data_IF_381587871568
#
_entry.id   IF_381587871568
#
_cell.length_a   1.000
_cell.length_b   1.000
_cell.length_c   1.000
_cell.angle_alpha   90.00
_cell.angle_beta   90.00
_cell.angle_gamma   90.00
#
_symmetry.space_group_name_H-M   'P 1'
#
loop_
_entity.id
_entity.type
_entity.pdbx_description
1 polymer ?
#
# COMPACT_ATOMS: atom_id res chain seq x y z
N UNK A 1 -15.44 11.08 -26.04
CA UNK A 1 -15.40 10.23 -24.91
C UNK A 1 -14.67 9.00 -24.67
N UNK A 2 -14.45 7.71 -25.68
CA UNK A 2 -13.71 6.58 -25.32
C UNK A 2 -11.86 6.96 -25.09
N UNK A 3 -11.34 8.01 -26.07
CA UNK A 3 -10.04 7.96 -26.00
C UNK A 3 -9.83 8.28 -24.45
N UNK A 4 -10.49 9.49 -24.19
CA UNK A 4 -10.09 10.40 -22.79
C UNK A 4 -9.89 9.53 -21.25
N UNK A 5 -11.05 8.76 -21.43
CA UNK A 5 -11.73 7.88 -20.32
C UNK A 5 -10.55 6.56 -20.08
N UNK A 6 -9.60 5.85 -21.57
CA UNK A 6 -8.99 5.17 -21.39
C UNK A 6 -7.73 5.85 -21.47
N UNK A 7 -7.49 6.90 -21.79
CA UNK A 7 -6.09 7.86 -21.60
C UNK A 7 -6.28 7.78 -19.70
N UNK A 8 -7.13 8.90 -18.88
CA UNK A 8 -7.79 8.63 -17.29
C UNK A 8 -7.18 7.73 -16.70
N UNK A 9 -7.72 5.76 -17.49
CA UNK A 9 -7.52 5.08 -16.80
C UNK A 9 -6.01 4.12 -17.12
N UNK A 10 -5.53 4.34 -17.74
CA UNK A 10 -3.91 4.64 -18.05
C UNK A 10 -3.10 4.92 -16.84
N UNK A 11 -3.20 6.32 -16.79
CA UNK A 11 -2.38 7.23 -16.07
C UNK A 11 -2.50 7.02 -14.65
N UNK A 12 -4.45 6.41 -14.39
CA UNK A 12 -4.41 6.01 -13.37
C UNK A 12 -3.68 4.42 -12.67
N UNK A 13 -3.68 3.60 -14.09
CA UNK A 13 -2.89 2.69 -13.44
C UNK A 13 -0.93 2.57 -13.05
N UNK A 14 -0.55 3.94 -13.98
CA UNK A 14 0.68 4.28 -13.96
C UNK A 14 1.23 4.51 -12.40
N UNK A 15 0.34 5.78 -11.77
CA UNK A 15 -0.11 6.40 -10.94
C UNK A 15 0.08 5.22 -9.35
N UNK A 16 -0.65 4.28 -9.72
CA UNK A 16 -0.87 2.99 -8.72
C UNK A 16 0.50 2.25 -8.66
N UNK A 17 0.82 1.92 -9.90
CA UNK A 17 2.35 1.22 -9.95
C UNK A 17 3.66 2.04 -9.36
N UNK A 18 3.71 3.48 -9.59
CA UNK A 18 4.46 4.15 -8.94
C UNK A 18 4.71 4.15 -7.50
N UNK A 19 3.28 4.47 -7.13
CA UNK A 19 2.92 4.61 -5.94
C UNK A 19 3.71 3.23 -4.85
N UNK A 20 2.92 1.79 -5.50
CA UNK A 20 3.35 0.60 -5.00
C UNK A 20 5.49 0.22 -4.59
N UNK A 21 5.35 0.88 -6.18
CA UNK A 21 7.21 0.94 -6.32
C UNK A 21 7.59 2.01 -5.07
N UNK A 22 7.34 3.08 -4.70
CA UNK A 22 7.69 4.02 -3.95
C UNK A 22 7.42 2.94 -2.40
N UNK A 23 6.29 2.63 -1.89
CA UNK A 23 6.01 2.36 -0.65
C UNK A 23 7.11 0.86 -0.31
N UNK A 24 7.22 0.34 -1.41
CA UNK A 24 8.44 -1.13 -1.74
C UNK A 24 9.95 -0.77 -1.41
N UNK A 25 10.12 0.05 -1.87
CA UNK A 25 11.43 0.44 -1.88
C UNK A 25 11.34 1.12 -0.06
N UNK A 26 10.90 2.01 0.43
CA UNK A 26 10.85 2.11 1.46
C UNK A 26 10.86 1.57 2.22
N UNK A 27 9.39 0.72 2.53
CA UNK A 27 9.44 -0.41 3.27
C UNK A 27 11.00 -1.54 3.47
N UNK A 28 11.24 -1.74 2.40
CA UNK A 28 12.19 -2.26 2.39
C UNK A 28 13.81 -1.43 3.10
N UNK A 29 13.83 -0.56 2.70
CA UNK A 29 14.83 0.26 3.32
C UNK A 29 14.57 0.26 4.94
N UNK A 30 13.43 0.41 5.35
CA UNK A 30 13.24 0.67 6.73
C UNK A 30 13.42 -1.01 7.78
N UNK A 31 13.12 -1.66 6.68
CA UNK A 31 13.56 -3.07 7.21
C UNK A 31 15.33 -3.00 7.75
N UNK A 32 15.62 -3.07 6.08
CA UNK A 32 16.92 -3.05 5.87
C UNK A 32 18.40 -2.47 7.11
N UNK A 33 17.29 -1.21 7.46
CA UNK A 33 18.39 -0.34 8.27
C UNK A 33 17.72 -0.35 9.97
N UNK A 34 16.67 -1.56 10.33
CA UNK A 34 16.58 -1.43 11.53
C UNK A 34 15.44 -0.86 12.08
N UNK A 35 14.72 -0.03 11.33
CA UNK A 35 13.81 1.09 11.35
C UNK A 35 12.06 0.22 11.44
N UNK A 36 11.45 1.46 11.69
CA UNK A 36 9.95 1.37 12.10
C UNK A 36 9.43 1.01 10.35
N UNK A 37 8.21 -0.01 9.52
CA UNK A 37 8.40 -0.54 8.22
C UNK A 37 7.65 0.79 7.82
N UNK A 38 6.83 1.27 8.80
CA UNK A 38 5.90 2.17 8.32
C UNK A 38 6.40 3.49 8.90
N UNK A 39 6.86 4.82 8.12
CA UNK A 39 7.24 6.07 8.78
C UNK A 39 5.89 6.49 9.43
N UNK A 40 5.77 6.71 10.86
CA UNK A 40 4.70 7.46 10.95
C UNK A 40 4.58 8.83 11.13
N UNK A 41 5.45 9.89 11.06
CA UNK A 41 6.01 11.05 10.86
C UNK A 41 6.09 11.51 9.45
N UNK A 42 4.88 12.24 9.12
CA UNK A 42 5.02 13.40 7.99
C UNK A 42 5.85 13.85 7.34
N UNK A 43 6.41 12.68 5.98
CA UNK A 43 6.90 12.74 4.91
C UNK A 43 5.68 13.62 4.02
N UNK A 44 6.09 15.35 3.55
CA UNK A 44 5.34 16.13 3.14
C UNK A 44 5.10 14.58 1.65
N UNK A 45 6.35 14.00 1.07
CA UNK A 45 5.75 13.04 0.29
C UNK A 45 5.01 12.58 -0.15
N UNK A 46 4.70 11.98 0.91
CA UNK A 46 3.63 10.83 1.37
C UNK A 46 2.60 11.73 1.47
N UNK A 47 2.20 12.06 1.81
CA UNK A 47 0.94 12.74 2.27
C UNK A 47 0.57 13.57 0.51
N UNK A 48 1.67 14.55 -0.33
CA UNK A 48 1.18 14.57 -1.45
C UNK A 48 0.98 13.15 -2.33
N UNK A 49 1.65 12.41 -2.17
CA UNK A 49 1.49 10.90 -2.93
C UNK A 49 0.01 10.59 -2.61
N UNK A 50 0.12 10.39 -1.37
CA UNK A 50 -1.34 9.74 -1.27
C UNK A 50 -2.71 10.35 -1.60
N UNK A 51 -2.48 11.48 -2.04
CA UNK A 51 -3.68 12.83 -2.27
C UNK A 51 -3.74 12.64 -3.88
N UNK A 52 -2.50 12.75 -4.84
CA UNK A 52 -2.40 12.69 -5.96
C UNK A 52 -3.42 10.86 -6.38
N UNK A 53 -2.38 9.75 -5.31
CA UNK A 53 -2.84 8.39 -5.36
C UNK A 53 -5.24 8.66 -5.65
N UNK A 54 -5.07 9.17 -4.30
CA UNK A 54 -6.78 9.08 -4.34
C UNK A 54 -7.77 9.87 -5.64
N UNK A 55 -7.00 11.25 -6.04
CA UNK A 55 -7.43 11.91 -7.12
C UNK A 55 -7.12 11.54 -8.48
N UNK A 56 -6.35 10.14 -8.55
CA UNK A 56 -6.29 9.47 -9.73
C UNK A 56 -7.14 8.32 -9.82
N UNK A 57 -7.35 7.93 -8.92
CA UNK A 57 -8.17 6.76 -8.79
C UNK A 57 -9.61 7.08 -8.99
N UNK A 58 -9.52 8.12 -8.68
CA UNK A 58 -11.31 8.84 -8.53
C UNK A 58 -11.79 8.70 -9.86
N UNK A 59 -10.73 9.12 -11.26
CA UNK A 59 -11.79 9.15 -12.56
C UNK A 59 -11.61 7.55 -13.36
N UNK A 60 -11.22 6.57 -12.65
CA UNK A 60 -10.89 5.21 -13.11
C UNK A 60 -12.05 4.76 -12.74
N UNK A 61 -12.56 3.39 -13.67
CA UNK A 61 -13.84 2.81 -13.27
C UNK A 61 -14.22 1.94 -12.01
N UNK A 62 -15.06 2.08 -11.87
CA UNK A 62 -15.18 1.52 -10.79
C UNK A 62 -14.81 -0.08 -10.61
N UNK A 63 -14.81 -1.12 -11.35
CA UNK A 63 -14.45 -2.17 -11.78
C UNK A 63 -12.74 -2.45 -11.27
N UNK A 64 -12.11 -0.56 -12.35
CA UNK A 64 -10.63 -0.84 -11.73
C UNK A 64 -10.11 -0.32 -11.12
N UNK A 65 -11.14 0.44 -9.89
CA UNK A 65 -10.54 0.74 -8.66
C UNK A 65 -10.82 -0.41 -7.95
N UNK A 66 -11.73 -1.26 -7.56
CA UNK A 66 -11.44 -2.73 -7.39
C UNK A 66 -10.51 -3.13 -7.67
N UNK A 67 -10.12 -4.04 -8.68
CA UNK A 67 -8.97 -4.53 -9.15
C UNK A 67 -7.34 -3.87 -8.89
N UNK A 68 -7.58 -2.58 -8.40
CA UNK A 68 -6.33 -1.70 -8.54
C UNK A 68 -6.31 -1.80 -6.63
N UNK A 69 -7.19 -1.70 -5.76
CA UNK A 69 -7.06 -1.66 -4.03
C UNK A 69 -7.04 -3.38 -3.97
N UNK A 70 -7.39 -4.01 -4.81
CA UNK A 70 -7.21 -5.62 -4.40
C UNK A 70 -5.41 -5.97 -4.87
N UNK A 71 -4.93 -5.84 -6.14
CA UNK A 71 -3.69 -5.60 -6.03
C UNK A 71 -2.76 -4.82 -5.25
N UNK A 72 -3.20 -3.57 -4.79
CA UNK A 72 -2.32 -2.98 -3.56
C UNK A 72 -2.22 -3.91 -2.31
N UNK A 73 -3.28 -4.30 -1.79
CA UNK A 73 -3.85 -5.13 -0.93
C UNK A 73 -2.71 -5.96 -0.88
N UNK A 74 -2.83 -7.23 -2.21
CA UNK A 74 -2.10 -8.45 -1.76
C UNK A 74 -0.46 -8.30 -1.75
N UNK A 75 -0.70 -6.96 -2.85
CA UNK A 75 1.25 -6.71 -2.73
C UNK A 75 1.94 -6.48 -1.23
N UNK A 76 0.76 -5.61 -0.60
CA UNK A 76 1.76 -5.47 0.81
C UNK A 76 1.22 -6.59 1.54
N UNK A 77 0.81 -7.18 1.66
CA UNK A 77 0.63 -8.81 1.85
C UNK A 77 1.83 -9.79 1.58
N UNK A 78 2.21 -9.95 0.39
CA UNK A 78 3.27 -10.56 0.25
C UNK A 78 4.69 -9.62 0.09
N UNK A 79 4.78 -8.69 0.56
CA UNK A 79 5.97 -7.72 1.00
C UNK A 79 6.14 -7.87 2.45
N UNK A 80 5.00 -8.37 3.26
CA UNK A 80 4.77 -8.28 4.62
C UNK A 80 5.45 -9.66 4.80
N UNK A 81 4.72 -10.71 3.99
CA UNK A 81 5.32 -12.27 3.54
C UNK A 81 7.23 -12.24 3.64
N UNK A 82 7.15 -11.49 2.64
CA UNK A 82 8.98 -11.43 2.37
C UNK A 82 9.82 -10.96 3.93
N UNK A 83 9.24 -9.89 3.86
CA UNK A 83 9.58 -9.14 5.39
C UNK A 83 9.95 -9.95 6.41
N UNK A 84 9.05 -10.91 6.68
CA UNK A 84 8.47 -12.27 7.57
C UNK A 84 9.75 -12.91 7.94
N UNK A 85 10.08 -13.98 6.17
CA UNK A 85 10.55 -14.88 6.40
C UNK A 85 12.18 -14.44 6.42
N UNK A 86 12.35 -12.63 5.83
CA UNK A 86 13.89 -12.46 5.89
C UNK A 86 14.31 -12.22 7.29
N UNK A 87 13.60 -11.80 8.06
CA UNK A 87 13.36 -11.21 9.50
C UNK A 87 13.68 -12.40 10.42
N UNK A 88 13.49 -13.59 10.42
CA UNK A 88 13.53 -14.98 10.27
C UNK A 88 14.97 -15.95 10.45
N UNK A 89 15.70 -15.38 8.93
CA UNK A 89 17.21 -15.22 8.83
C UNK A 89 18.33 -13.96 9.42
N UNK A 90 17.67 -12.93 9.65
CA UNK A 90 18.78 -11.80 9.52
C UNK A 90 18.70 -11.54 10.75
N UNK A 91 17.65 -11.64 11.83
CA UNK A 91 17.65 -11.32 12.98
C UNK A 91 17.36 -12.70 13.86
N UNK A 92 17.62 -13.84 13.47
CA UNK A 92 17.67 -15.00 14.04
C UNK A 92 18.20 -15.03 15.26
N UNK A 93 19.34 -14.21 16.26
CA UNK A 93 20.07 -13.95 17.08
C UNK A 93 19.44 -12.85 17.56
N UNK A 94 18.96 -11.94 17.03
CA UNK A 94 18.02 -10.56 17.91
C UNK A 94 16.83 -11.23 18.33
N UNK A 95 17.15 -11.57 19.33
CA UNK A 95 15.17 -11.80 19.65
C UNK A 95 14.34 -10.69 19.59
N UNK A 96 15.12 -9.51 20.78
CA UNK A 96 13.77 -7.93 20.39
C UNK A 96 13.85 -7.35 18.89
N UNK A 97 14.56 -7.77 18.11
CA UNK A 97 14.56 -7.03 16.72
C UNK A 97 13.39 -7.92 15.87
N UNK A 98 13.54 -9.35 16.26
CA UNK A 98 12.80 -10.39 15.11
C UNK A 98 11.13 -10.10 15.69
N UNK A 99 10.89 -10.12 17.74
CA UNK A 99 9.74 -9.79 17.83
C UNK A 99 9.23 -8.20 17.37
N UNK A 100 9.74 -7.77 17.70
CA UNK A 100 9.98 -6.09 16.85
C UNK A 100 8.98 -6.24 16.01
N UNK A 101 9.57 -6.67 14.69
CA UNK A 101 9.08 -6.91 13.48
C UNK A 101 8.13 -7.74 13.06
N UNK A 102 7.62 -8.93 13.77
CA UNK A 102 6.58 -9.29 13.88
C UNK A 102 5.15 -8.69 14.51
N UNK A 103 5.45 -8.00 15.34
CA UNK A 103 4.18 -7.46 16.25
C UNK A 103 3.93 -6.14 15.07
N UNK A 104 5.22 -5.53 14.35
CA UNK A 104 4.96 -4.58 13.11
C UNK A 104 4.18 -4.91 12.12
N UNK A 105 4.56 -5.92 11.69
CA UNK A 105 3.97 -6.99 10.21
C UNK A 105 1.96 -7.10 10.37
N UNK A 106 1.95 -7.71 12.17
CA UNK A 106 0.79 -7.76 12.35
C UNK A 106 -0.38 -6.75 12.27
N UNK A 107 0.63 -5.26 13.54
CA UNK A 107 -0.32 -3.85 13.31
C UNK A 107 -0.32 -3.43 11.79
N UNK A 108 0.16 -3.64 11.26
CA UNK A 108 0.49 -3.27 9.30
C UNK A 108 -0.97 -4.01 8.59
N UNK A 109 -0.71 -5.15 8.70
CA UNK A 109 -1.62 -6.15 8.25
C UNK A 109 -3.04 -5.99 8.47
N UNK A 110 -3.45 -5.52 10.14
CA UNK A 110 -4.76 -5.02 10.84
C UNK A 110 -5.42 -3.78 10.12
N UNK A 111 -4.02 -3.09 9.99
CA UNK A 111 -4.57 -1.41 9.52
C UNK A 111 -4.81 -1.20 8.01
N UNK A 112 -4.24 -2.18 7.32
CA UNK A 112 -4.26 -2.12 5.87
C UNK A 112 -5.84 -2.68 5.71
N UNK A 113 -6.26 -3.84 6.04
CA UNK A 113 -7.49 -4.64 6.25
C UNK A 113 -8.79 -3.35 6.60
N UNK A 114 -8.35 -2.56 7.31
CA UNK A 114 -9.37 -1.55 8.22
C UNK A 114 -9.36 -0.98 6.72
N UNK A 115 -8.31 0.08 6.30
CA UNK A 115 -8.55 0.85 5.37
C UNK A 115 -9.07 0.54 4.08
N UNK A 116 -8.84 -0.86 3.67
CA UNK A 116 -9.18 -1.13 2.70
C UNK A 116 -11.04 -1.74 2.65
N UNK A 117 -11.74 -1.69 3.89
CA UNK A 117 -12.45 -1.91 4.41
C UNK A 117 -13.37 -0.86 3.99
N UNK A 118 -12.90 0.39 4.32
CA UNK A 118 -13.35 1.36 4.22
C UNK A 118 -13.68 2.08 3.14
N UNK A 119 -12.27 1.31 2.54
CA UNK A 119 -12.46 2.32 0.82
C UNK A 119 -13.35 1.48 0.23
N UNK A 120 -13.33 -0.06 0.29
CA UNK A 120 -14.64 -0.75 -0.26
C UNK A 120 -16.13 -0.14 -0.17
N UNK A 121 -16.63 0.27 1.00
CA UNK A 121 -17.34 0.62 1.20
C UNK A 121 -17.90 2.06 0.80
N UNK A 122 -16.71 3.16 0.36
CA UNK A 122 -16.95 4.43 -0.57
C UNK A 122 -16.81 4.13 -1.47
N UNK A 123 -16.28 2.90 -2.30
CA UNK A 123 -16.49 3.00 -3.76
C UNK A 123 -18.37 2.31 -3.97
N UNK A 124 -18.66 1.65 -3.06
CA UNK A 124 -19.85 0.81 -3.58
C UNK A 124 -20.68 2.54 -3.10
N UNK A 125 -20.91 3.07 -2.32
CA UNK A 125 -21.57 4.10 -1.96
C UNK A 125 -21.51 5.25 -3.57
N UNK A 126 -20.57 5.27 -3.38
CA UNK A 126 -20.29 6.55 -4.74
C UNK A 126 -20.50 5.64 -6.29
N UNK A 127 -20.45 4.58 -5.95
CA UNK A 127 -21.19 4.20 -7.44
C UNK A 127 -22.87 3.71 -7.56
N UNK A 128 -23.00 3.60 -6.42
CA UNK A 128 -24.69 3.34 -5.99
C UNK A 128 -25.40 5.02 -5.91
N UNK A 129 -24.87 5.83 -6.35
CA UNK A 129 -25.34 7.59 -5.95
C UNK A 129 -25.30 7.70 -7.81
#
# INVERSE_FOLDING_TARGET
MKLLDIFLNIIGILVVIEYIHYIVVTVLWNFKYGHSLVIKNTQTSGKIGTVIFLVAISYVSSILKIILVTALFISALVLYKYIEVQNKTINKNNLELLSFYISEIKKEIRNDCIAISIFYVIIIIVSNI
#
